data_IF_455058164478
#
_entry.id   IF_455058164478
#
_cell.length_a   1.000
_cell.length_b   1.000
_cell.length_c   1.000
_cell.angle_alpha   90.00
_cell.angle_beta   90.00
_cell.angle_gamma   90.00
#
_symmetry.space_group_name_H-M   'P 1'
#
loop_
_entity.id
_entity.type
_entity.pdbx_description
1 polymer ?
#
# COMPACT_ATOMS: atom_id res chain seq x y z
N UNK A 1 8.66 -42.17 -20.71
CA UNK A 1 7.48 -41.39 -20.51
C UNK A 1 8.15 -40.47 -19.54
N UNK A 2 8.47 -39.39 -19.31
CA UNK A 2 8.11 -38.51 -18.41
C UNK A 2 7.12 -37.64 -17.56
N UNK A 3 6.51 -37.63 -17.34
CA UNK A 3 5.17 -36.20 -17.14
C UNK A 3 5.86 -35.39 -16.30
N UNK A 4 5.60 -34.43 -16.89
CA UNK A 4 5.92 -33.07 -16.48
C UNK A 4 4.23 -32.62 -15.84
N UNK A 5 4.57 -32.57 -14.76
CA UNK A 5 3.48 -32.01 -13.88
C UNK A 5 3.62 -30.54 -14.18
N UNK A 6 2.02 -29.76 -13.93
CA UNK A 6 2.43 -28.64 -14.65
C UNK A 6 2.31 -27.80 -13.12
N UNK A 7 3.25 -26.42 -13.54
CA UNK A 7 3.33 -25.91 -12.27
C UNK A 7 1.87 -25.40 -11.61
N UNK A 8 1.84 -25.63 -10.44
CA UNK A 8 0.62 -24.86 -10.05
C UNK A 8 0.58 -23.29 -10.07
N UNK A 9 -0.35 -22.93 -11.25
CA UNK A 9 -0.68 -21.30 -11.36
C UNK A 9 -1.54 -20.80 -9.89
N UNK A 10 -0.93 -20.38 -9.44
CA UNK A 10 -1.52 -19.94 -7.69
C UNK A 10 -2.05 -19.05 -8.12
N UNK A 11 -3.73 -18.83 -8.10
CA UNK A 11 -4.53 -18.05 -8.15
C UNK A 11 -4.61 -16.91 -7.38
N UNK A 12 -4.01 -15.71 -7.98
CA UNK A 12 -3.91 -14.57 -6.87
C UNK A 12 -5.13 -14.01 -7.34
N UNK A 13 -5.65 -13.51 -6.44
CA UNK A 13 -6.79 -12.36 -5.85
C UNK A 13 -6.21 -11.05 -7.04
N UNK A 14 -6.95 -10.88 -7.56
CA UNK A 14 -6.78 -9.67 -8.58
C UNK A 14 -6.31 -8.15 -7.83
N UNK A 15 -5.44 -8.23 -7.94
CA UNK A 15 -4.35 -6.59 -7.40
C UNK A 15 -5.08 -5.67 -7.87
N UNK A 16 -5.61 -4.47 -7.22
CA UNK A 16 -5.75 -3.30 -8.16
C UNK A 16 -4.74 -2.42 -7.72
N UNK A 17 -4.54 -1.51 -8.35
CA UNK A 17 -3.65 -0.28 -7.58
C UNK A 17 -4.23 0.87 -8.14
N UNK A 18 -4.18 2.26 -7.46
CA UNK A 18 -4.12 3.47 -7.92
C UNK A 18 -3.32 4.49 -7.23
N UNK A 19 -3.10 5.59 -7.88
CA UNK A 19 -1.83 7.14 -7.19
C UNK A 19 -3.06 7.75 -6.50
N UNK A 20 -2.68 7.94 -5.64
CA UNK A 20 -3.41 8.67 -4.55
C UNK A 20 -2.34 10.28 -4.59
N UNK A 21 -2.44 11.12 -4.87
CA UNK A 21 -1.85 12.61 -4.89
C UNK A 21 -2.65 13.27 -3.49
N UNK A 22 -1.64 13.99 -2.67
CA UNK A 22 -2.42 14.81 -1.65
C UNK A 22 -1.20 15.96 -1.65
N UNK A 23 -1.65 17.07 -1.98
CA UNK A 23 -1.15 18.49 -1.63
C UNK A 23 -0.85 18.69 -0.04
N UNK A 24 0.58 19.12 -0.08
CA UNK A 24 1.00 19.12 1.05
C UNK A 24 1.59 17.83 1.88
N UNK A 25 0.96 16.66 1.43
CA UNK A 25 1.30 15.09 2.01
C UNK A 25 2.18 14.26 1.13
N UNK A 26 2.63 13.96 -0.08
CA UNK A 26 3.21 13.64 -1.01
C UNK A 26 2.15 12.92 -1.70
N UNK A 27 2.75 11.25 -2.40
CA UNK A 27 2.23 10.21 -3.43
C UNK A 27 1.95 9.17 -2.58
N UNK A 28 0.96 8.36 -2.49
CA UNK A 28 0.72 7.14 -2.27
C UNK A 28 0.34 5.91 -2.78
N UNK A 29 0.84 5.04 -2.93
CA UNK A 29 0.43 3.86 -4.25
C UNK A 29 -0.58 2.96 -3.11
N UNK A 30 -1.90 3.10 -3.41
CA UNK A 30 -3.50 2.07 -3.07
C UNK A 30 -3.28 0.95 -3.65
N UNK A 31 -3.07 0.08 -3.01
CA UNK A 31 -3.10 -1.40 -3.33
C UNK A 31 -4.33 -2.49 -2.61
N UNK A 32 -5.03 -2.75 -3.71
CA UNK A 32 -6.23 -4.04 -2.72
C UNK A 32 -5.83 -5.29 -2.98
N UNK A 33 -6.29 -6.13 -2.38
CA UNK A 33 -5.82 -7.54 -2.65
C UNK A 33 -5.48 -8.18 -0.61
N UNK A 34 -4.97 -9.52 -0.99
CA UNK A 34 -4.47 -10.00 0.23
C UNK A 34 -3.31 -10.55 0.08
N UNK A 35 -2.35 -10.54 -1.11
CA UNK A 35 -1.39 -11.17 -1.30
C UNK A 35 -0.92 -10.02 -2.34
N UNK A 36 0.38 -9.24 -1.41
CA UNK A 36 1.23 -8.63 -2.97
C UNK A 36 2.67 -9.19 -2.81
N UNK A 37 3.07 -9.19 -4.03
CA UNK A 37 4.72 -9.28 -4.14
C UNK A 37 5.81 -8.03 -4.13
N UNK A 38 6.72 -8.80 -3.86
CA UNK A 38 7.70 -7.51 -3.31
C UNK A 38 8.93 -7.77 -4.07
N UNK A 39 9.71 -6.40 -4.72
CA UNK A 39 10.89 -6.46 -5.00
C UNK A 39 11.17 -5.51 -5.32
N UNK A 40 12.71 -5.55 -6.00
CA UNK A 40 13.56 -3.93 -6.75
C UNK A 40 12.72 -3.94 -7.82
N UNK A 41 13.10 -2.40 -8.13
CA UNK A 41 12.67 -1.96 -9.74
C UNK A 41 13.73 -2.53 -10.57
N UNK A 42 12.91 -2.97 -11.69
CA UNK A 42 13.58 -3.18 -12.69
C UNK A 42 13.14 -2.82 -14.05
N UNK A 43 13.98 -2.99 -15.34
CA UNK A 43 13.04 -2.81 -16.65
C UNK A 43 11.97 -3.59 -16.96
N UNK A 44 12.05 -5.36 -16.35
CA UNK A 44 10.85 -6.46 -16.20
C UNK A 44 10.31 -6.71 -15.13
N UNK A 45 10.49 -5.82 -13.91
CA UNK A 45 10.10 -6.25 -12.62
C UNK A 45 8.50 -6.45 -13.33
N UNK A 46 7.58 -7.35 -12.50
CA UNK A 46 6.17 -7.43 -12.70
C UNK A 46 5.72 -7.35 -10.64
N UNK A 47 6.48 -7.27 -9.79
CA UNK A 47 5.83 -7.10 -8.54
C UNK A 47 5.02 -5.89 -8.27
N UNK A 48 3.57 -6.00 -7.35
CA UNK A 48 2.78 -5.47 -6.83
C UNK A 48 3.48 -4.29 -6.57
N UNK A 49 4.65 -4.66 -5.80
CA UNK A 49 4.80 -3.29 -5.01
C UNK A 49 6.65 -3.00 -5.19
N UNK A 50 7.23 -1.95 -6.26
CA UNK A 50 8.54 -2.09 -6.26
C UNK A 50 9.28 -0.99 -5.53
N UNK A 51 10.49 -1.18 -4.75
CA UNK A 51 11.61 -0.18 -4.38
C UNK A 51 12.88 -0.27 -5.17
N UNK A 52 12.89 1.54 -5.34
CA UNK A 52 14.10 1.72 -5.59
C UNK A 52 15.85 1.61 -4.83
N UNK A 53 16.10 0.14 -4.80
CA UNK A 53 16.84 -0.27 -4.12
C UNK A 53 17.61 -1.62 -5.19
N UNK A 54 18.78 -2.07 -4.24
CA UNK A 54 19.82 -3.12 -4.67
C UNK A 54 19.01 -4.44 -4.16
N UNK A 55 17.42 -4.34 -4.03
CA UNK A 55 16.55 -5.64 -3.69
C UNK A 55 16.59 -6.88 -5.33
N UNK A 56 16.26 -8.16 -5.15
CA UNK A 56 16.02 -9.01 -6.09
C UNK A 56 14.36 -8.31 -6.69
N UNK A 57 14.76 -8.55 -7.88
CA UNK A 57 13.67 -8.36 -8.94
C UNK A 57 11.87 -9.14 -7.75
N UNK A 58 11.96 -10.20 -7.20
CA UNK A 58 11.13 -10.58 -6.96
C UNK A 58 11.69 -11.16 -5.66
N UNK A 59 11.67 -10.19 -4.03
CA UNK A 59 12.35 -10.54 -2.67
C UNK A 59 11.20 -11.95 -1.92
N UNK A 60 10.03 -11.59 -2.16
CA UNK A 60 8.87 -12.52 -1.51
C UNK A 60 7.73 -11.27 -1.32
N UNK A 61 6.76 -11.95 -0.53
CA UNK A 61 5.08 -11.68 -0.56
C UNK A 61 4.50 -11.47 0.57
N UNK A 62 4.02 -10.34 0.86
CA UNK A 62 3.28 -9.72 2.08
C UNK A 62 2.12 -10.47 1.66
N UNK A 63 1.77 -10.86 2.87
CA UNK A 63 0.19 -11.58 2.60
C UNK A 63 -0.78 -11.22 4.06
N UNK A 64 -2.11 -10.62 4.01
CA UNK A 64 -2.61 -10.50 4.82
C UNK A 64 -3.70 -11.78 5.39
N UNK A 65 -4.17 -12.44 6.54
CA UNK A 65 -4.94 -13.02 7.22
C UNK A 65 -5.76 -12.43 8.35
N UNK A 66 -7.15 -12.24 7.53
CA UNK A 66 -7.71 -11.02 8.78
C UNK A 66 -7.01 -9.83 9.10
N UNK A 67 -6.38 -9.33 10.29
CA UNK A 67 -5.85 -7.91 10.68
C UNK A 67 -4.63 -8.41 10.73
N UNK A 68 -4.03 -9.69 10.32
CA UNK A 68 -2.26 -9.68 10.71
C UNK A 68 -1.67 -9.40 9.01
N UNK A 69 -0.77 -9.27 9.06
CA UNK A 69 0.57 -9.10 7.77
C UNK A 69 1.23 -10.19 8.19
N UNK A 70 1.51 -10.94 6.73
CA UNK A 70 2.91 -11.89 6.94
C UNK A 70 3.74 -11.41 5.85
N UNK A 71 4.98 -11.17 5.86
CA UNK A 71 6.14 -11.69 4.72
C UNK A 71 6.31 -13.17 4.58
N UNK A 72 6.50 -13.85 3.29
CA UNK A 72 6.86 -14.53 3.03
C UNK A 72 7.79 -14.45 2.21
N UNK A 73 9.53 -14.92 2.40
CA UNK A 73 10.72 -14.55 1.22
C UNK A 73 10.43 -16.10 0.06
N UNK A 74 11.03 -15.23 -0.93
CA UNK A 74 10.93 -16.04 -2.81
C UNK A 74 11.08 -17.68 -2.50
N UNK A 75 11.64 -18.25 -1.68
CA UNK A 75 11.85 -19.81 -1.35
C UNK A 75 10.39 -20.20 -1.31
N UNK A 76 9.92 -21.47 -1.78
CA UNK A 76 8.52 -22.17 -1.25
C UNK A 76 9.00 -22.57 0.01
N UNK A 77 10.15 -22.61 0.57
CA UNK A 77 10.41 -22.96 1.95
C UNK A 77 10.40 -22.28 3.21
N UNK A 78 10.41 -20.98 2.42
CA UNK A 78 10.87 -19.70 3.36
C UNK A 78 9.64 -19.93 4.32
N UNK A 79 9.77 -19.43 5.80
CA UNK A 79 9.03 -19.62 7.10
C UNK A 79 8.50 -17.91 6.78
N UNK A 80 7.09 -18.31 7.50
CA UNK A 80 6.32 -16.84 7.24
C UNK A 80 6.29 -16.41 8.64
N UNK A 81 6.62 -15.26 8.30
CA UNK A 81 7.08 -14.23 9.69
C UNK A 81 5.71 -12.87 9.66
N UNK A 82 5.68 -12.93 10.99
CA UNK A 82 4.30 -12.05 11.43
C UNK A 82 4.78 -10.72 11.06
N UNK A 83 4.42 -9.47 10.98
CA UNK A 83 4.28 -8.01 10.70
C UNK A 83 3.80 -7.72 11.54
N UNK A 84 4.16 -7.18 12.47
CA UNK A 84 3.61 -6.11 13.81
C UNK A 84 3.66 -4.79 12.77
N UNK A 85 2.48 -3.68 13.84
CA UNK A 85 2.95 -2.53 13.74
C UNK A 85 4.56 -1.56 14.09
N UNK A 86 5.27 -1.24 13.02
CA UNK A 86 6.36 -0.85 12.95
C UNK A 86 7.88 -1.98 12.66
N UNK A 87 7.28 -3.14 12.40
CA UNK A 87 8.06 -4.15 11.90
C UNK A 87 8.98 -4.22 10.24
N UNK A 88 9.98 -4.43 10.44
CA UNK A 88 11.01 -4.48 9.09
C UNK A 88 10.48 -5.56 8.52
N UNK A 89 10.28 -5.22 6.88
CA UNK A 89 10.07 -6.50 6.28
C UNK A 89 11.53 -6.54 5.78
N UNK A 90 11.74 -8.24 5.95
CA UNK A 90 13.04 -8.85 6.22
C UNK A 90 13.59 -9.25 4.99
N UNK A 91 13.46 -8.32 4.00
CA UNK A 91 14.26 -8.24 2.69
C UNK A 91 15.95 -7.63 2.51
N UNK A 92 16.84 -8.37 2.33
CA UNK A 92 18.44 -8.34 2.47
C UNK A 92 18.48 -6.88 1.14
N UNK A 93 19.23 -6.27 1.82
CA UNK A 93 19.83 -5.07 0.66
C UNK A 93 19.76 -3.37 1.82
N UNK A 94 19.95 -2.93 0.89
CA UNK A 94 20.10 -1.51 1.54
C UNK A 94 19.09 -0.46 1.63
N UNK A 95 17.79 -0.97 1.11
CA UNK A 95 16.53 -0.56 1.32
C UNK A 95 16.03 -1.13 2.82
N UNK A 96 15.39 -0.17 4.12
CA UNK A 96 14.51 -0.34 5.11
C UNK A 96 13.64 0.17 4.64
N UNK A 97 12.65 -1.38 4.61
CA UNK A 97 10.57 -1.04 4.45
C UNK A 97 10.15 -1.24 5.84
N UNK A 98 9.55 -0.49 6.53
CA UNK A 98 8.53 -1.04 7.37
C UNK A 98 7.64 -0.66 7.54
N UNK A 99 6.37 -2.03 8.28
CA UNK A 99 4.74 -1.97 7.86
C UNK A 99 4.24 -1.13 9.54
N UNK A 100 3.77 -0.09 9.13
CA UNK A 100 2.84 0.22 10.09
C UNK A 100 1.75 -0.11 9.94
N UNK A 101 0.71 0.09 11.06
CA UNK A 101 -0.78 0.31 11.49
C UNK A 101 -1.32 1.31 12.12
N UNK A 102 -1.43 2.19 11.49
CA UNK A 102 -1.67 3.63 12.21
C UNK A 102 -3.30 3.64 12.98
N UNK A 103 -3.85 3.29 12.47
CA UNK A 103 -5.40 2.84 13.17
C UNK A 103 -5.92 1.70 13.74
N UNK A 104 -6.58 1.82 15.09
CA UNK A 104 -7.15 0.54 14.99
C UNK A 104 -8.72 0.36 14.75
N UNK A 105 -8.70 1.35 13.80
CA UNK A 105 -9.93 0.88 13.44
C UNK A 105 -10.35 0.35 12.01
N UNK A 106 -9.63 0.26 11.54
CA UNK A 106 -8.85 -0.11 10.44
C UNK A 106 -7.38 -1.45 9.83
N UNK A 107 -8.00 -2.42 9.56
CA UNK A 107 -6.60 -3.27 9.19
C UNK A 107 -5.85 -2.61 8.09
N UNK A 108 -6.32 -1.61 7.57
CA UNK A 108 -5.27 -0.79 6.78
C UNK A 108 -3.65 -0.38 7.04
N UNK A 109 -3.05 -0.94 6.46
CA UNK A 109 -1.50 -0.81 6.59
C UNK A 109 -0.91 -0.08 5.61
N UNK A 110 0.44 0.26 6.00
CA UNK A 110 0.84 1.46 5.35
C UNK A 110 2.62 1.39 5.31
N UNK A 111 3.08 0.72 4.22
CA UNK A 111 4.51 0.65 4.23
C UNK A 111 5.06 2.00 3.78
N UNK A 112 6.38 2.02 4.24
CA UNK A 112 7.41 3.34 4.07
C UNK A 112 8.41 2.64 4.33
N UNK A 113 9.25 3.32 3.31
CA UNK A 113 10.66 2.89 3.39
C UNK A 113 11.63 4.19 4.26
N UNK A 114 13.19 3.95 4.67
CA UNK A 114 13.62 4.92 5.34
C UNK A 114 14.38 5.26 4.09
N UNK A 115 14.69 6.96 4.12
CA UNK A 115 15.78 7.80 3.34
C UNK A 115 16.90 7.01 2.83
N UNK A 116 17.47 7.08 1.83
CA UNK A 116 17.53 7.65 0.81
C UNK A 116 16.68 7.07 -0.60
N UNK A 117 16.46 5.76 0.16
CA UNK A 117 15.19 5.01 -0.98
C UNK A 117 13.89 5.08 -1.07
N UNK A 118 13.56 4.87 -2.47
CA UNK A 118 12.07 5.48 -2.73
C UNK A 118 11.30 3.98 -2.96
N UNK A 119 9.91 4.32 -3.61
CA UNK A 119 9.28 3.34 -4.18
C UNK A 119 9.18 3.33 -5.58
N UNK A 120 8.41 2.75 -6.68
CA UNK A 120 8.56 3.19 -7.87
C UNK A 120 7.01 3.81 -8.06
N UNK A 121 7.27 4.47 -8.90
CA UNK A 121 6.04 5.74 -9.67
C UNK A 121 6.08 6.79 -8.40
N UNK A 122 7.24 7.45 -8.27
CA UNK A 122 7.39 8.17 -6.91
C UNK A 122 6.85 8.49 -5.90
N UNK A 123 6.23 7.68 -5.73
CA UNK A 123 5.27 7.78 -4.38
C UNK A 123 5.67 7.33 -3.21
N UNK A 124 5.35 8.04 -1.85
CA UNK A 124 6.34 8.49 -0.79
C UNK A 124 5.93 7.31 0.52
N UNK A 125 4.94 6.77 -0.28
CA UNK A 125 4.55 5.10 0.53
C UNK A 125 3.41 4.53 -0.17
N UNK A 126 3.02 2.94 -0.01
CA UNK A 126 2.30 2.04 -0.27
C UNK A 126 1.15 1.75 1.07
N UNK A 127 -0.02 1.76 0.37
CA UNK A 127 -1.24 1.28 1.54
C UNK A 127 -1.78 0.41 1.03
N UNK A 128 -1.61 -0.68 1.93
CA UNK A 128 -2.48 -2.44 2.21
C UNK A 128 -3.60 -1.81 2.25
N UNK A 129 -4.55 -1.70 1.38
CA UNK A 129 -6.16 -1.35 1.18
C UNK A 129 -7.00 -2.43 2.35
N UNK A 130 -7.53 -1.71 3.35
CA UNK A 130 -8.96 -3.01 3.51
C UNK A 130 -9.98 -1.84 3.62
N UNK A 131 -10.67 -1.76 4.88
CA UNK A 131 -11.95 -1.06 5.09
C UNK A 131 -11.66 0.91 4.81
N UNK A 132 -10.80 1.31 5.16
CA UNK A 132 -10.97 2.63 5.42
C UNK A 132 -9.41 3.17 5.58
N UNK A 133 -9.31 4.58 4.71
CA UNK A 133 -7.85 4.92 5.03
C UNK A 133 -8.19 6.18 5.96
N UNK A 134 -7.27 6.48 5.98
CA UNK A 134 -7.72 8.54 7.19
C UNK A 134 -6.51 9.11 6.68
N UNK A 135 -6.77 10.18 6.40
CA UNK A 135 -5.85 11.00 6.01
C UNK A 135 -5.76 12.04 7.18
N UNK A 136 -4.81 12.97 7.45
CA UNK A 136 -4.69 13.89 8.10
C UNK A 136 -3.44 14.20 9.07
N UNK A 137 -3.64 15.51 10.09
CA UNK A 137 -2.71 16.03 10.65
C UNK A 137 -1.88 14.57 12.06
N UNK A 138 -3.08 13.75 12.28
CA UNK A 138 -2.83 13.00 13.72
C UNK A 138 -2.14 11.90 13.33
N UNK A 139 -1.54 11.56 14.41
CA UNK A 139 -0.62 10.17 14.38
C UNK A 139 -1.34 8.78 14.15
N UNK A 140 -3.01 8.79 14.02
CA UNK A 140 -3.73 7.66 13.69
C UNK A 140 -4.08 7.58 12.10
N UNK A 141 -3.73 8.87 11.50
CA UNK A 141 -3.79 8.52 10.04
C UNK A 141 -3.22 8.05 9.55
N UNK A 142 -2.96 6.90 8.39
CA UNK A 142 -2.80 6.72 7.73
C UNK A 142 -1.89 7.12 6.85
N UNK A 143 -2.42 8.31 5.93
CA UNK A 143 -1.58 9.30 5.30
C UNK A 143 -1.52 10.58 6.09
N UNK A 144 -0.41 10.77 6.54
CA UNK A 144 0.02 11.75 7.26
C UNK A 144 0.29 13.32 7.25
N UNK A 145 -0.61 14.50 6.45
CA UNK A 145 -0.62 15.52 6.17
C UNK A 145 -0.26 16.41 6.91
N UNK A 146 0.52 16.65 7.73
CA UNK A 146 0.58 17.33 8.77
C UNK A 146 0.12 19.07 9.17
N UNK A 147 0.23 19.46 7.77
CA UNK A 147 -0.12 21.05 7.97
C UNK A 147 -1.90 21.08 7.47
N UNK A 148 -2.17 20.15 7.16
CA UNK A 148 -4.03 19.78 7.07
C UNK A 148 -4.52 19.98 8.64
N UNK A 149 -5.91 20.79 8.71
CA UNK A 149 -6.37 21.45 10.03
C UNK A 149 -7.60 20.04 9.81
N UNK A 150 -7.52 19.37 8.67
CA UNK A 150 -8.64 18.42 9.08
C UNK A 150 -8.56 16.93 8.38
N UNK A 151 -9.07 16.23 8.92
CA UNK A 151 -9.51 14.51 8.21
C UNK A 151 -10.07 14.59 7.45
N UNK A 152 -9.49 13.44 6.28
CA UNK A 152 -10.59 12.47 5.19
C UNK A 152 -10.63 11.14 5.69
N UNK A 153 -11.91 10.99 5.62
CA UNK A 153 -11.84 9.59 5.67
C UNK A 153 -12.46 8.93 3.79
N UNK A 154 -11.02 7.90 3.47
CA UNK A 154 -11.62 7.31 2.33
C UNK A 154 -11.70 6.04 2.14
N UNK A 155 -12.77 4.99 1.67
CA UNK A 155 -13.22 4.15 1.35
C UNK A 155 -13.25 3.38 -0.24
N UNK A 156 -13.29 2.38 -0.03
CA UNK A 156 -13.19 1.90 -1.55
C UNK A 156 -14.59 0.67 -1.97
N UNK A 157 -15.63 1.14 -2.71
CA UNK A 157 -16.96 0.75 -2.02
C UNK A 157 -16.72 0.15 -4.18
N UNK A 158 -17.31 -0.73 -4.13
CA UNK A 158 -17.52 -1.24 -5.61
C UNK A 158 -16.74 -0.79 -6.54
N UNK A 159 -15.43 -1.17 -6.57
CA UNK A 159 -14.14 -0.90 -7.02
C UNK A 159 -14.40 0.34 -7.71
N UNK A 160 -15.21 0.99 -6.38
CA UNK A 160 -15.06 3.17 -6.55
C UNK A 160 -14.56 3.66 -5.70
N UNK A 161 -13.74 4.70 -5.58
CA UNK A 161 -13.02 5.32 -4.43
C UNK A 161 -14.19 6.94 -4.09
N UNK A 162 -13.97 6.37 -2.55
CA UNK A 162 -15.11 7.35 -2.09
C UNK A 162 -14.62 8.60 -1.24
N UNK A 163 -14.56 9.33 -0.70
CA UNK A 163 -13.85 10.40 0.25
C UNK A 163 -15.23 11.64 0.93
N UNK A 164 -15.00 11.33 2.09
CA UNK A 164 -15.57 12.39 2.78
C UNK A 164 -14.60 13.41 3.89
N UNK A 165 -15.28 14.71 4.49
CA UNK A 165 -14.55 15.50 5.55
C UNK A 165 -15.33 14.71 6.93
N UNK A 166 -14.27 14.71 7.47
CA UNK A 166 -14.11 13.90 9.03
C UNK A 166 -15.32 13.00 8.90
N UNK A 167 -16.20 12.81 10.12
CA UNK A 167 -17.29 11.66 10.31
C UNK A 167 -18.79 12.16 9.70
N UNK A 168 -18.48 13.20 9.96
CA UNK A 168 -20.32 14.19 9.83
C UNK A 168 -20.13 14.64 8.39
N UNK A 169 -19.00 14.58 7.33
CA UNK A 169 -19.06 14.96 6.20
C UNK A 169 -20.01 13.92 5.10
N UNK A 170 -20.59 14.30 4.03
CA UNK A 170 -21.21 13.01 3.07
C UNK A 170 -19.46 12.82 2.25
N UNK A 171 -20.32 11.51 1.07
CA UNK A 171 -19.40 10.72 0.46
C UNK A 171 -19.24 11.32 -0.54
N UNK A 172 -18.20 11.95 -1.18
CA UNK A 172 -18.60 11.90 -2.62
C UNK A 172 -17.48 10.81 -3.27
N UNK A 173 -17.62 11.23 -4.54
CA UNK A 173 -16.68 9.87 -5.40
C UNK A 173 -15.46 10.60 -5.80
N UNK A 174 -14.24 10.03 -6.12
CA UNK A 174 -13.03 10.24 -6.31
C UNK A 174 -13.05 9.54 -7.69
N UNK A 175 -13.41 10.86 -8.70
CA UNK A 175 -13.10 10.42 -9.81
C UNK A 175 -11.39 10.33 -10.64
N UNK A 176 -11.07 9.48 -11.12
CA UNK A 176 -9.81 9.27 -11.36
C UNK A 176 -9.28 10.88 -12.39
N UNK A 177 -8.22 10.95 -11.89
CA UNK A 177 -7.82 12.62 -13.12
C UNK A 177 -8.49 13.89 -12.70
N UNK A 178 -9.32 14.14 -11.77
CA UNK A 178 -10.15 14.48 -11.11
C UNK A 178 -9.56 15.42 -9.54
N UNK A 179 -9.06 16.88 -9.33
CA UNK A 179 -9.04 16.81 -8.13
C UNK A 179 -9.65 16.92 -7.50
N UNK A 180 -10.24 16.68 -6.06
CA UNK A 180 -10.97 16.79 -5.12
C UNK A 180 -10.15 17.60 -3.58
N UNK A 181 -11.04 18.78 -3.36
CA UNK A 181 -11.06 19.30 -2.08
C UNK A 181 -12.21 19.32 -0.90
N UNK A 182 -11.95 18.60 -0.01
CA UNK A 182 -12.50 18.22 1.34
C UNK A 182 -11.53 19.07 2.30
N UNK A 183 -12.19 19.94 2.94
CA UNK A 183 -11.50 21.29 3.58
C UNK A 183 -10.26 21.36 3.28
N UNK A 184 -9.44 21.68 4.62
CA UNK A 184 -7.78 21.74 4.30
C UNK A 184 -6.86 20.78 3.26
N UNK A 185 -7.72 19.79 2.72
CA UNK A 185 -7.10 18.76 2.22
C UNK A 185 -7.65 18.95 0.94
N UNK A 186 -6.74 18.69 -0.36
CA UNK A 186 -6.88 18.50 -1.43
C UNK A 186 -5.91 17.27 -2.25
N UNK A 187 -6.60 16.32 -3.01
CA UNK A 187 -6.02 15.28 -3.41
C UNK A 187 -6.59 14.97 -4.75
N UNK A 188 -5.71 14.06 -5.53
CA UNK A 188 -6.21 13.97 -6.87
C UNK A 188 -5.52 12.29 -6.86
N UNK A 189 -6.70 11.10 -7.40
CA UNK A 189 -6.74 9.96 -7.77
C UNK A 189 -6.54 9.85 -9.12
N UNK A 190 -5.53 8.42 -9.14
CA UNK A 190 -4.96 8.30 -10.81
C UNK A 190 -4.86 6.72 -10.78
N UNK A 191 -4.92 6.02 -12.15
CA UNK A 191 -4.78 4.67 -12.14
C UNK A 191 -3.40 4.52 -11.96
N UNK A 192 -3.15 2.72 -11.63
CA UNK A 192 -0.93 2.86 -11.49
C UNK A 192 -1.30 1.38 -12.35
#
# INVERSE_FOLDING_TARGET
MSVTKPKSKTHQSPVSRWRLWIDGCGGYLLVTGVQWSVGGLSRVSNADICVQADWPRMAGQISRRGADYFWQGQSPTAQKILLTDGAQVPVEGSALMTLGKPSQLSDTAVLSLNGPHRFDQHVDGVVLVRETILVGPSSDCHLRCRDATDRAILQLKDNQWYAKAGLLGDFQRLEAGARVVLQSLAMTLELA
#
